data_IF_767933314882
#
_entry.id   IF_767933314882
#
_cell.length_a   1.000
_cell.length_b   1.000
_cell.length_c   1.000
_cell.angle_alpha   90.00
_cell.angle_beta   90.00
_cell.angle_gamma   90.00
#
_symmetry.space_group_name_H-M   'P 1'
#
loop_
_entity.id
_entity.type
_entity.pdbx_description
1 polymer ?
#
# COMPACT_ATOMS: atom_id res chain seq x y z
N UNK A 1 10.11 13.76 18.81
CA UNK A 1 9.37 12.07 18.59
C UNK A 1 9.99 12.12 17.73
N UNK A 2 10.25 10.33 17.09
CA UNK A 2 10.60 9.99 16.29
C UNK A 2 10.24 10.26 15.21
N UNK A 3 10.11 10.72 13.79
CA UNK A 3 9.54 11.18 12.85
C UNK A 3 9.64 9.44 11.74
N UNK A 4 10.52 8.28 12.30
CA UNK A 4 10.27 7.68 11.80
C UNK A 4 9.41 6.58 11.38
N UNK A 5 8.16 6.78 12.37
CA UNK A 5 7.24 5.71 12.33
C UNK A 5 5.72 6.99 12.67
N UNK A 6 5.45 7.28 11.45
CA UNK A 6 4.31 8.58 10.98
C UNK A 6 3.67 7.71 10.17
N UNK A 7 2.13 7.79 10.17
CA UNK A 7 1.32 7.18 9.31
C UNK A 7 0.48 8.09 8.59
N UNK A 8 0.90 8.73 7.36
CA UNK A 8 0.70 9.51 6.64
C UNK A 8 1.33 11.12 6.51
N UNK A 9 1.54 11.82 5.72
CA UNK A 9 1.42 13.09 5.59
C UNK A 9 1.02 14.12 6.44
N UNK A 10 2.27 15.52 6.93
CA UNK A 10 1.26 16.36 7.39
C UNK A 10 1.06 17.34 6.12
N UNK A 11 0.10 17.83 6.12
CA UNK A 11 -0.36 18.81 4.53
C UNK A 11 -1.04 19.52 5.50
N UNK A 12 -1.14 20.98 5.51
CA UNK A 12 -0.52 22.16 5.52
C UNK A 12 -2.18 22.65 5.52
N UNK A 13 -3.01 22.46 6.94
CA UNK A 13 -4.76 22.69 6.15
C UNK A 13 -5.50 21.24 7.39
N UNK A 14 -5.03 20.25 7.55
CA UNK A 14 -5.13 18.94 8.59
C UNK A 14 -4.28 18.78 10.14
N UNK A 15 -5.24 18.77 11.03
CA UNK A 15 -4.39 19.08 12.48
C UNK A 15 -4.28 17.55 12.59
N UNK A 16 -4.11 16.24 11.47
CA UNK A 16 -4.06 15.08 11.75
C UNK A 16 -3.50 14.39 10.36
N UNK A 17 -2.24 13.32 10.74
CA UNK A 17 -1.73 12.87 9.41
C UNK A 17 -2.84 12.28 8.75
N UNK A 18 -2.61 12.61 7.24
CA UNK A 18 -3.80 12.38 6.00
C UNK A 18 -2.90 11.10 5.16
N UNK A 19 -3.51 10.63 4.52
CA UNK A 19 -3.03 9.49 3.55
C UNK A 19 -3.86 10.29 1.93
N UNK A 20 -3.69 9.47 0.78
CA UNK A 20 -4.41 9.77 -0.25
C UNK A 20 -4.55 8.65 -0.90
N UNK A 21 -6.32 8.67 -0.63
CA UNK A 21 -6.89 7.37 -0.80
C UNK A 21 -6.37 6.50 -2.15
N UNK A 22 -6.48 7.46 -3.13
CA UNK A 22 -6.51 7.16 -4.68
C UNK A 22 -4.47 6.49 -5.35
N UNK A 23 -4.03 6.87 -4.27
CA UNK A 23 -2.83 6.05 -4.35
C UNK A 23 -2.37 5.16 -3.69
N UNK A 24 -3.54 4.56 -2.59
CA UNK A 24 -3.27 3.55 -1.83
C UNK A 24 -4.25 2.42 -2.37
N UNK A 25 -5.25 2.68 -3.14
CA UNK A 25 -5.80 2.27 -4.10
C UNK A 25 -5.26 1.62 -5.81
N UNK A 26 -4.54 2.51 -5.92
CA UNK A 26 -3.70 2.19 -7.12
C UNK A 26 -2.67 1.49 -7.06
N UNK A 27 -1.90 1.61 -5.88
CA UNK A 27 -0.96 0.83 -5.00
C UNK A 27 -1.30 -1.07 -4.77
N UNK A 28 -2.48 -1.15 -4.50
CA UNK A 28 -3.60 -2.30 -3.99
C UNK A 28 -3.57 -2.98 -5.39
N UNK A 29 -3.89 -2.25 -6.39
CA UNK A 29 -4.39 -2.43 -7.39
C UNK A 29 -3.56 -3.03 -8.31
N UNK A 30 -2.41 -2.53 -8.09
CA UNK A 30 -0.90 -3.15 -8.55
C UNK A 30 -0.89 -4.78 -8.25
N UNK A 31 -0.50 -4.75 -6.71
CA UNK A 31 -0.03 -6.18 -6.44
C UNK A 31 -1.11 -6.68 -6.31
N UNK A 32 -2.25 -6.58 -6.32
CA UNK A 32 -3.29 -7.41 -6.96
C UNK A 32 -3.04 -8.45 -8.26
N UNK A 33 -2.91 -7.19 -9.12
CA UNK A 33 -2.98 -8.08 -10.15
C UNK A 33 -1.35 -8.63 -10.67
N UNK A 34 -0.56 -8.20 -9.51
CA UNK A 34 0.62 -9.03 -9.93
C UNK A 34 0.75 -10.82 -9.33
N UNK A 35 -0.19 -10.30 -8.14
CA UNK A 35 -0.45 -11.54 -7.31
C UNK A 35 -1.18 -12.32 -8.32
N UNK A 36 -2.50 -11.83 -8.80
CA UNK A 36 -3.21 -12.72 -9.63
C UNK A 36 -2.78 -13.05 -11.05
N UNK A 37 -1.50 -12.90 -11.75
CA UNK A 37 -0.72 -13.19 -12.43
C UNK A 37 -0.28 -14.48 -12.24
N UNK A 38 0.43 -14.50 -11.09
CA UNK A 38 1.33 -15.09 -10.91
C UNK A 38 0.50 -16.85 -10.04
N UNK A 39 -0.49 -16.16 -9.86
CA UNK A 39 -1.49 -17.26 -9.37
C UNK A 39 -1.63 -17.88 -10.84
N UNK A 40 -2.86 -17.47 -11.44
CA UNK A 40 -2.83 -17.96 -12.87
C UNK A 40 -1.45 -18.77 -13.15
N UNK A 41 -0.66 -18.59 -13.47
CA UNK A 41 0.83 -18.93 -14.52
C UNK A 41 1.16 -20.08 -13.12
N UNK A 42 1.03 -19.92 -11.82
CA UNK A 42 1.09 -21.64 -10.96
C UNK A 42 -0.21 -22.34 -11.55
N UNK A 43 -1.30 -21.93 -11.72
CA UNK A 43 -2.14 -22.90 -12.03
C UNK A 43 -2.56 -23.87 -13.36
N UNK A 44 -1.89 -22.80 -14.13
CA UNK A 44 -1.99 -23.30 -15.81
C UNK A 44 -0.66 -24.02 -16.04
N UNK A 45 0.41 -23.53 -15.68
CA UNK A 45 1.90 -23.95 -16.02
C UNK A 45 2.73 -24.76 -14.88
N UNK A 46 1.93 -24.55 -13.63
CA UNK A 46 2.85 -25.28 -12.71
C UNK A 46 4.35 -24.39 -12.49
N UNK A 47 4.65 -23.43 -12.77
CA UNK A 47 5.74 -22.59 -12.51
C UNK A 47 5.77 -21.54 -11.48
N UNK A 48 6.10 -21.80 -10.28
CA UNK A 48 6.15 -20.95 -8.75
C UNK A 48 7.00 -20.47 -8.99
N UNK A 49 8.25 -19.90 -10.06
CA UNK A 49 9.18 -19.28 -9.48
C UNK A 49 7.89 -17.33 -9.59
N UNK A 50 7.52 -17.06 -10.44
CA UNK A 50 6.76 -15.86 -10.40
C UNK A 50 6.54 -15.67 -9.63
N UNK A 51 5.18 -16.54 -8.95
CA UNK A 51 4.56 -16.78 -7.08
C UNK A 51 5.39 -16.55 -6.04
N UNK A 52 6.76 -17.12 -6.25
CA UNK A 52 7.66 -16.62 -4.86
C UNK A 52 8.27 -15.36 -5.02
N UNK A 53 8.59 -14.70 -5.98
CA UNK A 53 8.76 -13.15 -6.04
C UNK A 53 7.87 -12.58 -5.53
N UNK A 54 6.82 -12.52 -6.00
CA UNK A 54 5.43 -11.85 -5.92
C UNK A 54 5.50 -11.82 -4.31
N UNK A 55 5.10 -12.89 -3.81
CA UNK A 55 5.15 -12.85 -2.16
C UNK A 55 6.00 -12.31 -1.52
N UNK A 56 7.74 -12.49 -1.98
CA UNK A 56 8.56 -11.35 -1.36
C UNK A 56 8.28 -10.27 -1.34
N UNK A 57 8.03 -9.71 -2.69
CA UNK A 57 7.68 -8.07 -2.76
C UNK A 57 6.44 -7.63 -2.14
N UNK A 58 5.34 -8.31 -1.76
CA UNK A 58 4.75 -8.10 -1.65
C UNK A 58 4.60 -7.93 0.03
N UNK A 59 5.54 -9.20 0.74
CA UNK A 59 5.47 -9.19 1.97
C UNK A 59 6.46 -8.16 2.62
N UNK A 60 7.75 -7.54 1.76
CA UNK A 60 8.15 -6.67 1.81
C UNK A 60 7.98 -5.26 1.48
N UNK A 61 6.95 -4.73 1.07
CA UNK A 61 6.39 -3.60 0.79
C UNK A 61 5.07 -4.02 2.06
N UNK A 62 4.47 -4.35 2.10
CA UNK A 62 3.93 -4.87 3.52
C UNK A 62 4.57 -4.37 4.92
N UNK A 63 6.04 -4.92 4.89
CA UNK A 63 6.73 -5.05 6.30
C UNK A 63 7.26 -3.43 6.24
N UNK A 64 7.33 -2.45 5.04
CA UNK A 64 8.09 -1.55 5.23
C UNK A 64 6.56 -0.58 5.40
N UNK A 65 5.79 -0.63 4.90
CA UNK A 65 4.13 0.16 5.14
C UNK A 65 3.57 0.00 6.58
N UNK A 66 3.99 -1.34 7.31
CA UNK A 66 3.37 -1.15 8.34
C UNK A 66 4.10 -0.79 9.32
N UNK A 67 5.71 -1.27 9.58
CA UNK A 67 6.52 -1.28 10.24
C UNK A 67 7.64 0.22 10.54
N UNK A 68 7.80 0.46 9.19
CA UNK A 68 8.45 1.73 9.03
C UNK A 68 7.96 3.01 8.74
N UNK A 69 7.13 3.22 7.33
CA UNK A 69 6.43 4.22 6.99
C UNK A 69 6.01 4.00 5.63
N UNK A 70 4.32 4.54 5.46
CA UNK A 70 3.39 3.97 4.29
C UNK A 70 4.40 5.07 2.87
N UNK A 71 4.91 6.13 3.08
CA UNK A 71 5.60 7.09 2.36
C UNK A 71 6.85 6.57 1.60
N UNK A 72 7.51 5.26 2.27
CA UNK A 72 8.51 4.29 1.87
C UNK A 72 8.39 2.89 1.11
N UNK A 73 6.93 3.06 1.56
CA UNK A 73 6.43 1.83 0.18
C UNK A 73 6.64 1.96 -0.95
N UNK A 74 7.68 0.99 -1.89
CA UNK A 74 7.40 1.29 -3.13
C UNK A 74 6.36 1.38 -4.27
N UNK A 75 5.77 0.66 -3.57
CA UNK A 75 3.86 0.32 -3.98
C UNK A 75 3.01 1.93 -4.12
N UNK A 76 2.77 2.71 -3.17
CA UNK A 76 3.02 3.75 -2.93
C UNK A 76 3.24 4.68 -3.63
N UNK A 77 4.41 4.51 -4.08
CA UNK A 77 5.31 5.47 -4.66
C UNK A 77 4.80 5.29 -6.13
N UNK A 78 4.91 3.85 -6.42
CA UNK A 78 4.15 4.17 -8.16
C UNK A 78 3.10 4.35 -8.22
N UNK A 79 1.67 3.77 -7.08
CA UNK A 79 0.61 3.86 -7.23
C UNK A 79 0.13 5.92 -7.60
N UNK A 80 1.32 6.77 -6.68
CA UNK A 80 1.12 7.93 -6.84
C UNK A 80 1.73 8.72 -7.62
N UNK A 81 2.87 8.29 -8.74
CA UNK A 81 3.03 8.20 -10.14
C UNK A 81 1.72 8.03 -11.11
N UNK A 82 0.94 7.23 -10.88
CA UNK A 82 -0.10 6.80 -11.36
C UNK A 82 -1.03 7.94 -11.31
N UNK A 83 -1.43 8.11 -10.48
CA UNK A 83 -2.77 9.13 -10.19
C UNK A 83 -2.12 10.56 -9.54
N UNK A 84 -1.39 11.12 -9.99
CA UNK A 84 -0.69 12.37 -9.85
C UNK A 84 -1.57 13.06 -10.71
N UNK A 85 -2.46 13.03 -11.47
CA UNK A 85 -2.81 13.89 -12.49
C UNK A 85 -4.46 14.25 -12.32
N UNK A 86 -4.86 13.37 -11.08
CA UNK A 86 -6.38 13.53 -10.06
C UNK A 86 -6.29 13.89 -8.78
N UNK A 87 -7.39 14.35 -8.58
CA UNK A 87 -7.53 15.68 -7.35
C UNK A 87 -7.46 14.37 -6.26
N UNK A 88 -6.43 15.08 -5.13
CA UNK A 88 -6.00 14.05 -3.99
C UNK A 88 -6.94 14.04 -2.98
N UNK A 89 -7.41 12.82 -2.82
CA UNK A 89 -8.41 12.64 -1.73
C UNK A 89 -7.76 11.89 -0.28
N UNK A 90 -7.78 12.87 0.83
CA UNK A 90 -7.06 12.64 1.83
C UNK A 90 -8.43 11.92 2.95
N UNK A 91 -8.25 10.82 3.33
CA UNK A 91 -8.26 10.22 5.08
C UNK A 91 -7.51 10.49 6.02
N UNK A 92 -7.95 10.98 6.56
CA UNK A 92 -7.58 10.88 7.90
C UNK A 92 -7.45 9.68 8.47
N UNK A 93 -5.46 9.49 8.75
CA UNK A 93 -5.39 8.11 9.36
C UNK A 93 -5.98 7.87 10.49
N UNK A 94 -6.59 6.89 10.84
CA UNK A 94 -7.10 6.64 12.50
C UNK A 94 -6.36 6.04 13.01
N UNK A 95 -5.79 6.47 14.38
CA UNK A 95 -4.53 6.38 14.83
C UNK A 95 -4.47 4.94 15.96
N UNK A 96 -6.07 4.50 15.56
CA UNK A 96 -6.12 3.37 16.55
C UNK A 96 -5.17 1.98 15.95
N UNK A 97 -3.81 1.31 15.99
CA UNK A 97 -3.13 0.66 16.02
C UNK A 97 -3.97 -1.38 16.09
N UNK A 98 -5.14 -1.14 16.80
CA UNK A 98 -5.78 -2.15 16.63
C UNK A 98 -6.47 -2.60 15.31
N UNK A 99 -7.07 -2.06 14.39
CA UNK A 99 -8.05 -1.67 13.65
C UNK A 99 -7.13 -1.85 12.33
N UNK A 100 -5.17 -1.16 12.42
CA UNK A 100 -4.46 -0.83 11.10
C UNK A 100 -4.80 -2.48 10.21
N UNK A 101 -4.55 -3.24 11.49
CA UNK A 101 -4.13 -4.74 9.96
C UNK A 101 -5.49 -5.12 9.44
N UNK A 102 -6.49 -4.89 9.84
CA UNK A 102 -7.99 -5.65 9.03
C UNK A 102 -8.41 -4.71 8.33
N UNK A 103 -8.09 -2.86 8.60
CA UNK A 103 -9.11 -2.36 7.32
C UNK A 103 -7.79 -1.65 6.43
N UNK A 104 -6.27 -1.71 6.26
CA UNK A 104 -5.64 -1.49 5.77
C UNK A 104 -5.59 -2.44 4.29
N UNK A 105 -5.87 -3.26 4.33
CA UNK A 105 -6.18 -4.39 3.46
C UNK A 105 -7.60 -4.20 2.86
N UNK A 106 -8.66 -4.22 3.43
CA UNK A 106 -9.91 -4.60 3.48
C UNK A 106 -10.57 -3.16 2.89
N UNK A 107 -10.34 -1.91 3.59
CA UNK A 107 -10.94 -0.98 2.95
C UNK A 107 -10.85 -0.42 1.17
N UNK A 108 -9.41 -1.22 0.58
CA UNK A 108 -9.30 -0.52 -0.18
C UNK A 108 -8.82 -1.90 -1.53
N UNK A 109 -9.76 -2.33 -0.95
CA UNK A 109 -10.37 -3.57 -2.12
C UNK A 109 -11.98 -3.23 -2.60
#
# INVERSE_FOLDING_TARGET
MNKFIQFGEDIEGFNIPVLNEREVRAAAGILFLLMFISIQLVLFNGDFLLLKYAITIFLTDLVIRVFVNPKFSPSLIIGGLIVKNQTPEYIGAPQNIKTKWLFAEIRFI
#
